data_IF_957879461297
#
_entry.id   IF_957879461297
#
_cell.length_a   1.000
_cell.length_b   1.000
_cell.length_c   1.000
_cell.angle_alpha   90.00
_cell.angle_beta   90.00
_cell.angle_gamma   90.00
#
_symmetry.space_group_name_H-M   'P 1'
#
loop_
_entity.id
_entity.type
_entity.pdbx_description
1 polymer ?
#
# COMPACT_ATOMS: atom_id res chain seq x y z
N UNK A 1 3.19 19.36 -2.41
CA UNK A 1 4.43 18.95 -2.96
C UNK A 1 4.01 17.45 -3.24
N UNK A 2 4.36 17.05 -4.33
CA UNK A 2 4.38 15.44 -4.04
C UNK A 2 5.74 15.16 -3.22
N UNK A 3 5.46 14.39 -2.27
CA UNK A 3 6.93 13.68 -1.23
C UNK A 3 7.64 12.87 -2.04
N UNK A 4 8.36 12.52 -1.71
CA UNK A 4 9.48 11.53 -2.49
C UNK A 4 9.66 10.63 -1.07
N UNK A 5 9.82 9.28 -0.82
CA UNK A 5 10.71 8.93 -0.21
C UNK A 5 12.02 7.42 -0.47
N UNK A 6 12.71 7.13 -0.09
CA UNK A 6 13.56 6.29 -1.06
C UNK A 6 12.99 5.14 -0.04
N UNK A 7 13.07 4.06 -0.29
CA UNK A 7 12.90 2.87 0.75
C UNK A 7 14.01 1.59 0.24
N UNK A 8 14.93 1.74 0.97
CA UNK A 8 16.67 1.07 0.35
C UNK A 8 16.27 -0.51 -0.01
N UNK A 9 15.32 -1.13 0.13
CA UNK A 9 15.14 -2.53 0.33
C UNK A 9 13.61 -3.02 0.46
N UNK A 10 13.54 -4.77 0.14
CA UNK A 10 12.16 -5.12 1.10
C UNK A 10 11.91 -4.94 2.49
N UNK A 11 13.09 -5.09 3.11
CA UNK A 11 12.74 -4.73 4.72
C UNK A 11 12.48 -3.29 4.58
N UNK A 12 12.78 -2.44 4.27
CA UNK A 12 12.37 -1.11 4.43
C UNK A 12 11.02 -1.06 3.96
N UNK A 13 10.60 -1.62 2.73
CA UNK A 13 9.24 -1.44 1.87
C UNK A 13 8.26 -2.25 3.28
N UNK A 14 8.78 -3.51 3.91
CA UNK A 14 7.72 -3.80 5.30
C UNK A 14 7.98 -2.94 6.25
N UNK A 15 8.66 -2.49 6.50
CA UNK A 15 8.73 -1.69 7.63
C UNK A 15 7.96 -0.58 7.28
N UNK A 16 8.34 0.13 6.40
CA UNK A 16 7.15 1.19 5.58
C UNK A 16 6.12 1.09 5.84
N UNK A 17 5.42 -0.27 5.35
CA UNK A 17 4.22 -0.72 5.56
C UNK A 17 3.60 -1.24 7.12
N UNK A 18 4.28 -1.56 8.01
CA UNK A 18 4.14 -1.26 9.74
C UNK A 18 3.36 -0.05 9.74
N UNK A 19 4.63 1.14 9.20
CA UNK A 19 3.84 2.29 9.97
C UNK A 19 2.74 2.73 9.56
N UNK A 20 2.91 2.62 7.96
CA UNK A 20 1.59 2.99 7.69
C UNK A 20 0.46 1.78 8.13
N UNK A 21 0.48 0.76 8.40
CA UNK A 21 -0.51 0.00 8.74
C UNK A 21 -1.07 0.39 10.45
N UNK A 22 -0.16 0.74 11.38
CA UNK A 22 -0.23 1.98 12.46
C UNK A 22 -0.95 3.16 12.37
N UNK A 23 -1.06 3.55 11.27
CA UNK A 23 -1.96 4.78 11.24
C UNK A 23 -3.44 5.10 10.62
N UNK A 24 -3.69 3.78 9.88
CA UNK A 24 -4.75 3.31 9.39
C UNK A 24 -6.03 3.56 9.72
N UNK A 25 -7.15 3.79 9.70
CA UNK A 25 -7.98 3.94 10.84
C UNK A 25 -9.50 3.57 9.48
N UNK A 26 -10.62 3.10 10.26
CA UNK A 26 -11.85 3.38 9.83
C UNK A 26 -12.46 4.20 8.81
N UNK A 27 -12.42 3.74 7.63
CA UNK A 27 -12.75 4.96 6.61
C UNK A 27 -11.51 5.13 5.69
N UNK A 28 -10.41 4.31 6.06
CA UNK A 28 -9.36 4.83 5.21
C UNK A 28 -8.98 4.12 3.83
N UNK A 29 -9.13 4.52 2.29
CA UNK A 29 -8.77 4.00 1.73
C UNK A 29 -7.31 4.21 0.72
N UNK A 30 -6.32 3.66 0.90
CA UNK A 30 -5.09 3.45 0.64
C UNK A 30 -5.28 2.61 -1.41
N UNK A 31 -4.31 3.26 -2.11
CA UNK A 31 -4.35 2.72 -3.52
C UNK A 31 -2.99 2.66 -3.63
N UNK A 32 -2.67 1.10 -3.72
CA UNK A 32 -1.08 1.15 -4.45
C UNK A 32 -0.80 0.65 -6.42
N UNK A 33 0.31 2.06 -6.76
CA UNK A 33 0.34 1.71 -7.87
C UNK A 33 1.38 1.25 -8.43
N UNK A 34 2.20 1.27 -9.38
CA UNK A 34 3.18 0.58 -10.17
C UNK A 34 3.48 -0.72 -10.38
N UNK A 35 4.35 -0.59 -11.48
CA UNK A 35 4.67 -2.08 -12.11
C UNK A 35 4.84 -3.33 -11.32
N UNK A 36 4.60 -4.38 -12.21
CA UNK A 36 4.76 -5.57 -11.51
C UNK A 36 6.20 -5.79 -10.62
N UNK A 37 6.18 -6.79 -9.82
CA UNK A 37 7.05 -6.65 -8.91
C UNK A 37 8.01 -5.09 -8.31
N UNK A 38 7.11 -4.30 -8.37
CA UNK A 38 7.24 -3.24 -7.88
C UNK A 38 7.54 -2.95 -6.52
N UNK A 39 6.81 -4.28 -5.61
CA UNK A 39 6.83 -4.55 -4.08
C UNK A 39 5.59 -4.19 -3.50
N UNK A 40 4.05 -4.32 -3.95
CA UNK A 40 3.43 -3.80 -3.48
C UNK A 40 2.44 -4.70 -2.30
N UNK A 41 3.03 -5.98 -2.69
CA UNK A 41 2.12 -7.26 -1.74
C UNK A 41 3.35 -7.42 -0.72
N UNK A 42 4.54 -6.59 -0.88
CA UNK A 42 5.41 -6.74 0.41
C UNK A 42 5.42 -5.37 1.27
N UNK A 43 4.67 -4.63 0.69
CA UNK A 43 4.08 -3.52 1.20
C UNK A 43 2.85 -3.60 2.45
N UNK A 44 2.03 -4.80 1.56
CA UNK A 44 0.86 -5.14 2.28
C UNK A 44 0.91 -5.86 2.88
N UNK A 45 1.75 -6.48 3.09
CA UNK A 45 2.02 -7.58 4.05
C UNK A 45 2.71 -6.59 5.46
N UNK A 46 3.26 -5.94 5.09
CA UNK A 46 3.92 -4.71 6.39
C UNK A 46 2.63 -3.85 6.97
N UNK A 47 1.61 -3.74 5.98
CA UNK A 47 0.63 -2.87 6.61
C UNK A 47 -0.46 -3.53 7.29
N UNK A 48 -0.19 -5.43 6.84
CA UNK A 48 -1.04 -6.32 7.71
C UNK A 48 -0.56 -6.26 9.15
N UNK A 49 0.74 -6.17 9.36
CA UNK A 49 1.72 -6.75 10.21
C UNK A 49 1.57 -5.21 11.21
N UNK A 50 1.69 -4.22 10.84
CA UNK A 50 1.10 -2.64 11.42
C UNK A 50 -0.43 -2.88 12.06
N UNK A 51 -1.38 -2.87 11.79
CA UNK A 51 -2.64 -3.61 11.98
C UNK A 51 -2.88 -4.37 12.84
N UNK A 52 -1.85 -5.79 13.38
CA UNK A 52 -2.48 -6.43 13.70
C UNK A 52 -3.17 -7.70 13.34
N UNK A 53 -3.50 -7.71 12.05
CA UNK A 53 -4.89 -8.51 11.38
C UNK A 53 -4.17 -10.20 11.29
N UNK A 54 -5.16 -10.91 11.36
CA UNK A 54 -4.87 -12.11 11.86
C UNK A 54 -5.13 -13.21 10.45
N UNK A 55 -4.29 -14.34 10.39
CA UNK A 55 -3.95 -15.14 8.99
C UNK A 55 -3.04 -14.67 8.39
N UNK A 56 -2.92 -15.17 7.44
CA UNK A 56 -1.42 -15.00 6.27
C UNK A 56 -1.82 -14.59 5.28
N UNK A 57 -1.06 -12.94 5.48
CA UNK A 57 -2.09 -12.11 3.86
C UNK A 57 -1.02 -12.52 2.33
N UNK A 58 -1.86 -12.91 1.95
CA UNK A 58 -1.08 -13.08 0.51
C UNK A 58 -1.84 -12.56 -0.87
N UNK A 59 -1.52 -11.88 -1.72
CA UNK A 59 -2.43 -11.59 -2.76
C UNK A 59 -3.44 -12.22 -3.24
N UNK A 60 -4.71 -11.31 -3.47
CA UNK A 60 -5.87 -12.28 -3.32
C UNK A 60 -5.81 -12.76 -4.87
N UNK A 61 -5.46 -14.14 -5.19
CA UNK A 61 -4.99 -14.58 -6.39
C UNK A 61 -5.63 -15.41 -7.05
N UNK A 62 -7.14 -15.43 -6.60
CA UNK A 62 -7.95 -16.47 -6.89
C UNK A 62 -9.53 -15.72 -6.67
N UNK A 63 -9.58 -14.79 -5.73
CA UNK A 63 -10.48 -14.00 -5.36
C UNK A 63 -10.61 -12.43 -5.43
N UNK A 64 -11.60 -11.55 -5.88
CA UNK A 64 -11.15 -10.26 -5.73
C UNK A 64 -10.81 -9.39 -4.79
N UNK A 65 -11.09 -9.91 -3.53
CA UNK A 65 -10.97 -9.06 -2.06
C UNK A 65 -10.90 -10.41 -0.98
N UNK A 66 -9.63 -9.61 0.02
CA UNK A 66 -9.42 -10.71 1.38
C UNK A 66 -10.07 -9.65 2.32
N UNK A 67 -10.72 -10.08 3.63
CA UNK A 67 -11.05 -9.73 4.55
C UNK A 67 -10.07 -10.21 5.71
N UNK A 68 -9.08 -9.49 6.41
CA UNK A 68 -8.02 -9.99 6.86
C UNK A 68 -8.87 -8.91 8.89
N UNK A 69 -9.16 -9.78 9.79
CA UNK A 69 -9.61 -9.73 10.47
C UNK A 69 -8.94 -9.21 11.90
N UNK A 70 -9.14 -7.86 12.37
CA UNK A 70 -8.18 -7.02 13.24
C UNK A 70 -8.48 -8.32 14.51
N UNK A 71 -7.13 -8.09 15.08
CA UNK A 71 -7.20 -8.81 16.96
C UNK A 71 -7.64 -8.19 17.79
N UNK A 72 -7.01 -6.77 17.91
CA UNK A 72 -7.85 -6.12 18.99
C UNK A 72 -9.09 -5.64 18.30
N UNK A 73 -9.03 -4.22 19.10
CA UNK A 73 -10.26 -3.11 18.50
C UNK A 73 -10.10 -2.62 17.54
N UNK A 74 -8.78 -2.98 16.52
CA UNK A 74 -8.63 -1.79 14.87
C UNK A 74 -9.80 -2.12 13.77
N UNK A 75 -9.41 -1.33 13.18
CA UNK A 75 -10.26 -1.98 11.60
C UNK A 75 -9.44 -3.02 10.90
N UNK A 76 -10.49 -3.62 10.70
CA UNK A 76 -10.47 -5.49 9.65
C UNK A 76 -9.45 -4.62 8.23
N UNK A 77 -8.97 -4.89 7.86
CA UNK A 77 -8.04 -4.51 6.99
C UNK A 77 -9.08 -5.43 5.78
N UNK A 78 -9.23 -4.64 4.45
CA UNK A 78 -9.75 -4.91 3.14
C UNK A 78 -8.93 -5.17 2.32
N UNK A 79 -8.41 -6.47 1.40
CA UNK A 79 -6.90 -6.02 0.79
C UNK A 79 -8.02 -6.10 -0.86
N UNK A 80 -7.60 -5.72 -1.35
CA UNK A 80 -8.43 -5.73 -2.79
C UNK A 80 -7.56 -6.25 -4.04
N UNK A 81 -7.36 -6.40 -5.17
CA UNK A 81 -6.38 -6.55 -6.09
C UNK A 81 -7.55 -6.37 -7.48
N UNK A 82 -7.22 -5.52 -7.53
CA UNK A 82 -8.13 -4.42 -8.74
C UNK A 82 -7.66 -5.08 -10.31
N UNK A 83 -6.56 -5.59 -10.33
CA UNK A 83 -5.86 -5.69 -11.91
C UNK A 83 -7.26 -6.72 -12.48
N UNK A 84 -8.04 -7.66 -11.70
CA UNK A 84 -8.88 -8.49 -11.65
C UNK A 84 -10.28 -8.18 -12.27
N UNK A 85 -10.19 -7.11 -11.87
CA UNK A 85 -11.58 -6.31 -12.10
C UNK A 85 -11.84 -6.26 -13.20
N UNK A 86 -12.77 -6.45 -14.18
CA UNK A 86 -13.64 -6.61 -15.30
C UNK A 86 -14.46 -5.46 -15.39
N UNK A 87 -14.82 -4.42 -14.27
CA UNK A 87 -15.49 -3.20 -14.42
C UNK A 87 -15.96 -2.91 -13.33
N UNK A 88 -16.44 -1.82 -12.39
CA UNK A 88 -17.25 -1.26 -11.61
C UNK A 88 -18.38 -1.62 -10.76
N UNK A 89 -18.77 -2.81 -11.86
CA UNK A 89 -20.22 -3.95 -11.14
C UNK A 89 -19.56 -4.95 -10.06
N UNK A 90 -18.16 -5.32 -10.73
CA UNK A 90 -17.58 -6.15 -9.59
C UNK A 90 -17.25 -5.88 -7.98
N UNK A 91 -16.80 -4.40 -7.80
CA UNK A 91 -16.85 -3.86 -6.81
C UNK A 91 -17.85 -3.48 -5.90
N UNK A 92 -18.99 -3.36 -7.18
CA UNK A 92 -20.29 -2.79 -5.84
C UNK A 92 -20.54 -4.55 -5.53
N UNK A 93 -20.18 -5.53 -6.39
CA UNK A 93 -20.97 -7.18 -6.13
C UNK A 93 -20.12 -7.50 -4.61
N UNK A 94 -18.97 -6.39 -4.20
CA UNK A 94 -17.99 -6.84 -3.19
C UNK A 94 -19.11 -6.24 -1.53
N UNK A 95 -19.79 -5.26 -2.01
CA UNK A 95 -20.17 -4.48 -0.49
C UNK A 95 -19.19 -3.78 -0.33
N UNK A 96 -18.52 -3.33 -0.78
CA UNK A 96 -17.29 -2.51 -0.67
C UNK A 96 -17.72 -1.22 0.24
N UNK A 97 -18.94 0.01 -0.45
CA UNK A 97 -19.23 0.96 0.01
C UNK A 97 -20.29 0.40 1.18
N UNK A 98 -20.47 -0.93 1.74
CA UNK A 98 -21.14 -0.44 3.13
C UNK A 98 -20.06 -0.95 4.29
N UNK A 99 -18.85 -1.66 3.88
CA UNK A 99 -17.79 -1.84 4.60
C UNK A 99 -16.50 -1.13 4.76
N UNK A 100 -16.60 0.04 3.66
CA UNK A 100 -15.33 1.18 3.73
C UNK A 100 -15.47 1.48 5.03
N UNK A 101 -16.64 2.52 5.51
CA UNK A 101 -16.76 2.87 6.76
C UNK A 101 -15.91 2.56 7.70
N UNK A 102 -16.32 1.36 8.01
CA UNK A 102 -15.52 0.49 9.01
C UNK A 102 -14.45 -0.58 9.25
N UNK A 103 -14.11 -0.20 7.97
CA UNK A 103 -12.54 -1.34 7.33
C UNK A 103 -11.31 0.03 7.03
N UNK A 104 -10.25 -0.57 6.90
CA UNK A 104 -9.44 -0.02 6.71
C UNK A 104 -8.94 -0.48 5.10
N UNK A 105 -9.31 -0.20 3.70
CA UNK A 105 -9.20 -0.63 2.49
C UNK A 105 -7.46 -0.59 1.84
N UNK A 106 -7.19 -1.84 1.17
CA UNK A 106 -6.07 -0.91 0.54
C UNK A 106 -6.04 -1.75 -0.77
N UNK A 107 -6.12 -1.29 -2.11
CA UNK A 107 -6.00 -1.66 -3.15
C UNK A 107 -5.26 -1.29 -4.04
N UNK A 108 -4.50 -2.83 -4.90
CA UNK A 108 -3.85 -3.05 -5.63
C UNK A 108 -4.51 -2.95 -7.03
N UNK A 109 -3.29 -1.52 -7.51
CA UNK A 109 -4.05 -1.54 -9.31
C UNK A 109 -5.28 -1.12 -9.60
N UNK A 110 -5.82 0.28 -8.08
CA UNK A 110 -6.92 0.85 -7.96
C UNK A 110 -7.08 1.87 -9.27
N UNK A 111 -6.38 2.51 -10.34
CA UNK A 111 -6.11 3.81 -10.99
C UNK A 111 -6.65 3.50 -11.98
N UNK A 112 -7.78 4.30 -12.34
CA UNK A 112 -9.02 4.27 -12.92
C UNK A 112 -10.00 3.19 -12.46
N UNK A 113 -10.58 2.92 -11.27
CA UNK A 113 -11.42 1.80 -11.26
C UNK A 113 -11.64 2.22 -9.88
N UNK A 114 -11.31 2.63 -8.72
CA UNK A 114 -11.68 2.80 -7.17
C UNK A 114 -11.59 4.38 -6.89
N UNK A 115 -11.29 5.24 -7.79
CA UNK A 115 -11.12 6.69 -7.73
C UNK A 115 -12.75 7.29 -7.01
N UNK A 116 -13.63 6.30 -7.35
CA UNK A 116 -15.06 6.89 -7.38
C UNK A 116 -15.75 5.83 -5.23
N UNK A 117 -14.66 5.14 -5.25
CA UNK A 117 -15.07 4.34 -3.65
C UNK A 117 -14.79 5.32 -2.73
N UNK A 118 -14.34 6.43 -2.64
CA UNK A 118 -14.04 7.52 -1.64
C UNK A 118 -13.68 9.23 -1.99
N UNK A 119 -14.13 9.70 -1.76
CA UNK A 119 -13.52 11.57 -1.89
C UNK A 119 -12.32 11.56 -0.93
N UNK A 120 -11.93 10.94 0.17
CA UNK A 120 -10.91 11.36 0.78
C UNK A 120 -9.88 9.37 0.33
N UNK A 121 -8.76 9.71 0.11
CA UNK A 121 -7.90 8.73 -0.14
C UNK A 121 -6.42 9.26 -0.45
N UNK A 122 -5.81 7.48 -0.29
CA UNK A 122 -4.47 8.28 0.01
C UNK A 122 -4.09 6.97 -1.61
N UNK A 123 -3.21 7.62 -2.69
CA UNK A 123 -3.01 6.94 -3.70
C UNK A 123 -0.79 6.65 -3.11
N UNK A 124 -0.21 5.66 -3.34
CA UNK A 124 1.04 5.59 -3.45
C UNK A 124 1.94 4.81 -4.55
N UNK A 125 2.20 5.54 -5.35
CA UNK A 125 3.25 5.42 -6.25
C UNK A 125 4.43 4.41 -6.05
N UNK A 126 4.48 3.20 -6.38
CA UNK A 126 5.98 2.72 -5.87
C UNK A 126 6.60 2.38 -7.59
N UNK A 127 7.93 3.62 -7.11
CA UNK A 127 8.43 3.06 -8.51
C UNK A 127 9.78 1.91 -8.72
N UNK A 128 10.46 1.47 -9.20
CA UNK A 128 11.39 0.69 -9.27
C UNK A 128 12.36 1.09 -10.50
N UNK A 129 13.79 1.35 -10.44
CA UNK A 129 14.67 1.36 -11.42
C UNK A 129 14.40 0.86 -12.35
N UNK A 130 14.57 1.20 -13.23
CA UNK A 130 14.19 0.26 -14.70
C UNK A 130 16.19 0.22 -15.45
N UNK A 131 16.09 -0.54 -15.75
CA UNK A 131 17.56 -0.69 -16.08
C UNK A 131 17.55 -0.42 -17.38
N UNK A 132 18.38 0.56 -18.19
CA UNK A 132 18.74 0.86 -19.54
C UNK A 132 18.71 -0.65 -20.21
N UNK A 133 18.10 -0.84 -21.37
CA UNK A 133 18.23 -1.88 -22.47
C UNK A 133 19.35 -1.31 -23.14
N UNK A 134 20.25 -2.43 -22.94
CA UNK A 134 21.00 -3.01 -24.17
C UNK A 134 22.18 -3.97 -22.93
N UNK A 135 21.27 -5.22 -23.57
CA UNK A 135 22.11 -6.36 -23.10
C UNK A 135 21.75 -7.51 -22.20
N UNK A 136 21.45 -8.50 -22.75
CA UNK A 136 20.97 -10.05 -22.08
C UNK A 136 21.48 -10.41 -20.43
N UNK A 137 21.26 -9.30 -19.56
CA UNK A 137 22.16 -9.68 -18.57
C UNK A 137 20.62 -9.40 -17.38
N UNK A 138 20.19 -10.24 -16.59
CA UNK A 138 19.09 -10.45 -15.89
C UNK A 138 19.50 -9.51 -14.31
N UNK A 139 19.76 -8.36 -15.01
CA UNK A 139 19.47 -7.46 -13.00
C UNK A 139 18.58 -6.73 -13.23
N UNK A 140 17.39 -7.25 -13.44
CA UNK A 140 15.56 -6.77 -13.17
C UNK A 140 15.39 -7.07 -12.15
N UNK A 141 16.43 -8.19 -10.97
CA UNK A 141 15.44 -8.85 -10.06
C UNK A 141 16.04 -9.04 -8.74
N UNK A 142 16.82 -7.53 -8.42
CA UNK A 142 17.04 -7.86 -6.48
C UNK A 142 15.83 -7.37 -6.03
N UNK A 143 15.38 -8.39 -4.51
CA UNK A 143 14.44 -7.69 -3.91
C UNK A 143 15.02 -6.76 -3.20
N UNK A 144 16.37 -6.48 -2.87
CA UNK A 144 17.16 -5.34 -2.42
C UNK A 144 17.04 -4.01 -3.29
N UNK A 145 16.89 -3.80 -4.57
CA UNK A 145 17.22 -2.73 -5.09
C UNK A 145 16.25 -1.28 -4.26
N UNK A 146 16.68 -0.13 -4.50
CA UNK A 146 15.73 0.63 -3.60
C UNK A 146 14.35 0.61 -4.79
N UNK A 147 13.28 1.62 -4.16
CA UNK A 147 12.45 1.95 -4.56
C UNK A 147 12.31 3.58 -3.95
N UNK A 148 11.41 4.47 -4.98
CA UNK A 148 10.32 5.76 -4.75
C UNK A 148 9.08 5.58 -4.28
N UNK A 149 8.88 5.68 -3.51
CA UNK A 149 7.42 6.01 -3.18
C UNK A 149 7.16 7.75 -3.37
N UNK A 150 5.89 7.80 -4.09
CA UNK A 150 5.48 9.03 -4.18
C UNK A 150 3.83 9.47 -3.82
N UNK A 151 3.24 10.06 -3.12
CA UNK A 151 2.05 10.35 -2.47
C UNK A 151 1.12 11.43 -3.39
N UNK A 152 0.11 10.32 -3.69
CA UNK A 152 -0.89 11.91 -4.45
C UNK A 152 -2.08 11.50 -2.60
N UNK A 153 -2.41 12.35 -2.30
CA UNK A 153 -3.64 12.75 -1.34
C UNK A 153 -4.96 13.70 -1.52
N UNK A 154 -5.92 12.84 -2.02
CA UNK A 154 -7.60 13.46 -2.17
C UNK A 154 -8.25 13.16 -0.75
N UNK A 155 -8.68 14.53 -0.48
CA UNK A 155 -9.18 14.74 0.75
C UNK A 155 -8.20 15.18 1.69
N UNK A 156 -9.30 15.45 3.15
CA UNK A 156 -7.92 16.19 4.55
C UNK A 156 -7.60 14.84 4.98
N UNK A 157 -8.12 13.78 5.12
CA UNK A 157 -7.51 12.64 6.08
C UNK A 157 -6.37 12.15 5.09
N UNK A 158 -6.45 12.06 4.24
CA UNK A 158 -5.28 11.88 3.46
C UNK A 158 -4.13 12.21 3.14
N UNK A 159 -4.08 13.54 3.25
CA UNK A 159 -3.29 14.49 3.03
C UNK A 159 -2.34 14.53 4.99
N UNK A 160 -3.01 14.48 5.86
CA UNK A 160 -2.82 14.16 7.25
C UNK A 160 -1.99 12.91 7.28
N UNK A 161 -2.77 11.69 6.54
CA UNK A 161 -2.05 10.29 6.82
C UNK A 161 -0.47 10.74 5.83
N UNK A 162 -0.66 11.11 4.39
CA UNK A 162 0.73 11.62 3.67
C UNK A 162 1.94 12.31 4.50
N UNK A 163 1.46 13.27 5.20
CA UNK A 163 2.39 14.04 6.16
C UNK A 163 2.77 12.89 7.06
N UNK A 164 2.15 12.48 7.87
CA UNK A 164 2.57 11.72 9.20
C UNK A 164 3.67 10.80 8.36
N UNK A 165 3.14 9.75 7.49
CA UNK A 165 3.91 8.55 7.26
C UNK A 165 5.25 9.80 6.68
N UNK A 166 5.01 10.51 6.24
CA UNK A 166 6.87 11.10 5.68
C UNK A 166 7.29 11.76 6.78
N UNK A 167 6.88 12.35 8.07
CA UNK A 167 7.90 12.50 9.30
C UNK A 167 7.99 11.16 9.74
N UNK A 168 6.95 10.64 10.00
CA UNK A 168 7.74 8.93 10.72
C UNK A 168 8.54 8.08 9.61
N UNK A 169 8.41 8.10 8.82
CA UNK A 169 9.46 7.29 7.62
C UNK A 169 10.96 7.84 7.75
N UNK A 170 11.29 9.30 7.80
CA UNK A 170 12.32 10.46 8.11
C UNK A 170 12.66 10.10 9.28
N UNK A 171 11.81 9.92 10.71
CA UNK A 171 12.38 10.04 11.75
C UNK A 171 13.04 8.74 12.45
N UNK A 172 12.31 7.51 11.77
CA UNK A 172 12.90 5.83 11.29
C UNK A 172 14.16 5.70 10.63
N UNK A 173 14.20 6.54 9.67
CA UNK A 173 15.55 6.01 9.00
C UNK A 173 16.77 7.28 9.99
N UNK A 174 16.33 8.40 10.18
CA UNK A 174 17.60 8.59 10.74
C UNK A 174 17.77 8.10 12.10
N UNK A 175 16.68 7.61 13.12
CA UNK A 175 17.20 6.47 14.13
C UNK A 175 17.99 5.82 13.58
N UNK A 176 18.01 4.41 12.13
CA UNK A 176 18.38 3.27 12.30
C UNK A 176 19.81 3.33 11.48
N UNK A 177 20.22 4.59 10.84
CA UNK A 177 21.15 4.86 10.03
C UNK A 177 22.54 5.31 11.25
N UNK A 178 22.11 5.75 12.16
CA UNK A 178 23.15 6.24 13.51
C UNK A 178 23.23 5.09 14.01
N UNK A 179 22.63 3.74 13.68
CA UNK A 179 23.30 2.73 14.29
C UNK A 179 24.77 1.77 13.64
N UNK A 180 24.87 2.42 12.43
CA UNK A 180 25.98 1.84 11.71
C UNK A 180 27.16 2.54 11.56
#
# INVERSE_FOLDING_TARGET
MIDELVIADAEAMREFGEILGRELRRGDLVMLSGPLGAGKTTMVRGVAEGMDVSGRVTSPTFVIANVHKNRGNGPDLIHVDAYRLNGLEEIDALDLDTTLDDSATLVEWGEGKVEVLSADRLEIFIDRPTGSSEGEDVLDLYEDAPRTLRFAATGQRARELASQLTAQWTDHTEKNGKLD
#
